data_IF_837585755390
#
_entry.id   IF_837585755390
#
_cell.length_a   1.000
_cell.length_b   1.000
_cell.length_c   1.000
_cell.angle_alpha   90.00
_cell.angle_beta   90.00
_cell.angle_gamma   90.00
#
_symmetry.space_group_name_H-M   'P 1'
#
loop_
_entity.id
_entity.type
_entity.pdbx_description
1 polymer ?
#
# COMPACT_ATOMS: atom_id res chain seq x y z
N UNK A 1 53.95 -39.79 19.94
CA UNK A 1 52.95 -40.57 19.19
C UNK A 1 51.90 -39.03 19.56
N UNK A 2 51.80 -38.10 18.94
CA UNK A 2 50.67 -37.18 18.92
C UNK A 2 49.70 -37.55 17.53
N UNK A 3 48.51 -37.53 18.49
CA UNK A 3 47.19 -37.99 17.75
C UNK A 3 46.84 -36.22 16.94
N UNK A 4 46.65 -36.04 15.64
CA UNK A 4 45.68 -34.62 15.57
C UNK A 4 44.70 -34.75 15.53
N UNK A 5 43.59 -33.98 15.99
CA UNK A 5 41.95 -34.06 15.66
C UNK A 5 41.64 -33.85 14.66
N UNK A 6 40.62 -34.76 13.92
CA UNK A 6 40.01 -35.08 13.07
C UNK A 6 39.42 -33.45 12.81
N UNK A 7 39.46 -32.91 11.44
CA UNK A 7 38.91 -32.19 10.38
C UNK A 7 37.40 -32.69 10.38
N UNK A 8 36.30 -32.98 11.51
CA UNK A 8 34.99 -32.84 10.91
C UNK A 8 34.17 -32.45 11.39
N UNK A 9 34.16 -30.97 11.34
CA UNK A 9 32.97 -30.43 10.98
C UNK A 9 32.96 -29.02 10.20
N UNK A 10 33.39 -29.29 9.06
CA UNK A 10 33.32 -28.05 7.85
C UNK A 10 32.15 -28.22 7.18
N UNK A 11 31.21 -29.20 6.96
CA UNK A 11 29.70 -29.20 5.85
C UNK A 11 28.76 -28.99 6.61
N UNK A 12 28.75 -28.55 7.77
CA UNK A 12 27.43 -28.41 8.22
C UNK A 12 27.56 -26.48 7.98
N UNK A 13 28.77 -26.25 8.44
CA UNK A 13 29.17 -24.66 8.38
C UNK A 13 28.35 -24.39 7.19
N UNK A 14 28.71 -24.80 6.43
CA UNK A 14 29.01 -24.24 4.56
C UNK A 14 26.76 -24.41 4.51
N UNK A 15 26.36 -25.25 4.96
CA UNK A 15 25.50 -25.89 4.56
C UNK A 15 24.56 -25.01 5.45
N UNK A 16 24.80 -24.10 7.10
CA UNK A 16 24.41 -23.29 7.42
C UNK A 16 23.89 -22.17 6.77
N UNK A 17 25.57 -21.70 6.24
CA UNK A 17 25.59 -20.37 5.02
C UNK A 17 24.97 -20.28 4.08
N UNK A 18 24.73 -21.12 3.62
CA UNK A 18 24.12 -21.46 2.81
C UNK A 18 22.63 -21.38 2.84
N UNK A 19 21.59 -21.87 3.51
CA UNK A 19 20.22 -21.55 4.56
C UNK A 19 20.28 -20.48 4.46
N UNK A 20 21.13 -19.65 5.30
CA UNK A 20 21.20 -18.62 5.87
C UNK A 20 21.08 -17.45 4.96
N UNK A 21 22.05 -17.56 3.91
CA UNK A 21 22.06 -16.10 2.12
C UNK A 21 20.82 -16.74 1.97
N UNK A 22 20.18 -17.87 1.52
CA UNK A 22 19.08 -18.18 0.50
C UNK A 22 17.84 -17.14 1.47
N UNK A 23 17.46 -17.46 2.94
CA UNK A 23 16.73 -16.31 3.72
C UNK A 23 16.79 -15.18 3.09
N UNK A 24 17.75 -14.35 3.60
CA UNK A 24 18.10 -13.11 2.99
C UNK A 24 17.62 -12.31 1.85
N UNK A 25 17.84 -13.51 0.50
CA UNK A 25 17.11 -13.02 -0.55
C UNK A 25 15.92 -12.93 -0.58
N UNK A 26 15.18 -13.90 0.27
CA UNK A 26 13.30 -14.27 0.38
C UNK A 26 13.21 -12.78 0.91
N UNK A 27 13.52 -11.50 1.45
CA UNK A 27 12.65 -10.88 1.70
C UNK A 27 12.26 -10.20 0.64
N UNK A 28 10.83 -10.31 0.52
CA UNK A 28 9.64 -9.90 -0.38
C UNK A 28 9.35 -8.18 0.44
N UNK A 29 9.98 -7.10 -0.16
CA UNK A 29 9.54 -6.34 0.45
C UNK A 29 8.10 -5.47 -0.30
N UNK A 30 7.22 -6.81 0.44
CA UNK A 30 5.60 -6.04 -0.51
C UNK A 30 5.57 -4.47 0.30
N UNK A 31 5.09 -3.84 -0.42
CA UNK A 31 4.67 -2.88 -0.54
C UNK A 31 2.80 -3.35 -0.06
N UNK A 32 2.49 -2.40 1.23
CA UNK A 32 1.14 -2.63 1.68
C UNK A 32 0.53 -1.92 0.27
N UNK A 33 -0.62 -2.88 -0.16
CA UNK A 33 -1.55 -2.47 -0.93
C UNK A 33 -2.75 -1.86 -0.27
N UNK A 34 -3.41 -1.00 -1.21
CA UNK A 34 -4.64 -0.22 -0.50
C UNK A 34 -5.90 -0.55 -1.36
N UNK A 35 -6.40 -1.04 -1.29
CA UNK A 35 -7.50 -2.16 -2.32
C UNK A 35 -8.79 -1.70 -1.94
N UNK A 36 -9.20 -0.33 -1.47
CA UNK A 36 -10.06 0.13 -1.67
C UNK A 36 -10.61 1.58 -0.98
N UNK A 37 -11.55 2.33 -0.59
CA UNK A 37 -11.30 3.69 0.17
C UNK A 37 -11.12 3.21 1.44
N UNK A 38 -10.61 4.32 2.10
CA UNK A 38 -10.00 3.63 3.71
C UNK A 38 -9.54 2.11 4.04
N UNK A 39 -8.71 1.52 2.61
CA UNK A 39 -7.99 0.46 2.86
C UNK A 39 -8.71 -0.69 3.21
N UNK A 40 -10.38 -0.47 2.77
CA UNK A 40 -11.25 -2.31 3.11
C UNK A 40 -12.56 -1.72 3.46
N UNK A 41 -13.38 -2.62 3.55
CA UNK A 41 -14.67 -2.71 4.17
C UNK A 41 -15.15 -1.83 5.38
N UNK A 42 -14.24 -2.37 6.10
CA UNK A 42 -14.45 -1.49 7.22
C UNK A 42 -14.08 0.00 7.55
N UNK A 43 -13.63 0.14 6.40
CA UNK A 43 -13.01 2.05 6.29
C UNK A 43 -12.51 2.35 7.34
N UNK A 44 -11.41 1.60 7.43
CA UNK A 44 -10.86 2.19 8.78
C UNK A 44 -9.81 2.89 9.14
N UNK A 45 -9.06 3.58 7.50
CA UNK A 45 -8.43 4.32 7.64
C UNK A 45 -6.36 4.12 7.39
N UNK A 46 -6.36 3.30 7.82
CA UNK A 46 -5.06 2.81 8.31
C UNK A 46 -4.40 1.37 7.71
N UNK A 47 -3.23 1.31 8.18
CA UNK A 47 -2.61 0.31 7.84
C UNK A 47 -1.22 -0.40 8.98
N UNK A 48 -1.06 -1.51 9.07
CA UNK A 48 0.27 -1.67 9.89
C UNK A 48 1.46 -1.42 9.29
N UNK A 49 1.59 -0.96 8.38
CA UNK A 49 2.82 -0.70 7.75
C UNK A 49 3.49 0.40 8.40
N UNK A 50 4.82 0.58 8.91
CA UNK A 50 5.75 1.32 9.75
C UNK A 50 5.75 2.20 8.18
N UNK A 51 5.95 3.76 8.97
CA UNK A 51 6.73 4.84 7.94
C UNK A 51 7.87 5.07 8.65
N UNK A 52 9.11 5.24 7.66
CA UNK A 52 10.11 5.56 8.16
C UNK A 52 10.28 7.37 8.48
N UNK A 53 11.02 7.89 10.12
CA UNK A 53 11.09 8.87 10.47
C UNK A 53 11.59 10.20 9.38
N UNK A 54 11.90 9.79 8.39
CA UNK A 54 12.55 10.64 7.45
C UNK A 54 11.68 10.32 5.81
N UNK A 55 10.93 11.33 5.67
CA UNK A 55 9.90 10.84 4.56
C UNK A 55 10.21 11.75 4.26
N UNK A 56 10.67 11.49 2.57
CA UNK A 56 11.48 12.32 1.39
C UNK A 56 9.75 12.38 0.19
N UNK A 57 9.76 12.99 -0.66
CA UNK A 57 9.04 13.18 -1.80
C UNK A 57 9.15 12.06 -2.63
N UNK A 58 8.73 10.93 -3.16
CA UNK A 58 8.83 10.01 -4.22
C UNK A 58 8.41 10.67 -5.43
N UNK A 59 7.59 11.00 -5.68
CA UNK A 59 6.87 11.73 -7.13
C UNK A 59 5.58 12.32 -7.25
N UNK A 60 5.44 13.13 -7.80
CA UNK A 60 4.00 13.43 -7.73
C UNK A 60 3.05 13.05 -9.16
N UNK A 61 2.02 12.82 -9.38
CA UNK A 61 1.04 12.84 -10.10
C UNK A 61 0.43 13.70 -10.51
N UNK A 62 0.19 14.21 -12.10
CA UNK A 62 -1.15 14.97 -12.41
C UNK A 62 -1.62 14.42 -13.12
N UNK A 63 -3.19 14.69 -12.82
CA UNK A 63 -4.06 13.88 -13.88
C UNK A 63 -4.28 14.95 -14.98
N UNK A 64 -4.16 14.56 -16.22
CA UNK A 64 -3.93 14.82 -17.61
C UNK A 64 -5.47 15.61 -17.58
N UNK A 65 -6.27 14.78 -17.58
CA UNK A 65 -7.80 15.18 -17.66
C UNK A 65 -8.46 15.63 -15.99
N UNK A 66 -9.54 17.01 -16.16
CA UNK A 66 -10.26 16.60 -15.34
C UNK A 66 -10.95 15.74 -14.78
N UNK A 67 -11.30 15.04 -14.08
CA UNK A 67 -12.58 14.29 -13.67
C UNK A 67 -13.40 14.77 -14.29
N UNK A 68 -14.13 13.38 -14.43
CA UNK A 68 -15.75 13.73 -15.24
C UNK A 68 -16.75 12.99 -13.89
N UNK A 69 -17.34 14.11 -13.42
CA UNK A 69 -18.12 13.78 -12.35
C UNK A 69 -19.28 12.29 -12.88
N UNK A 70 -19.13 11.24 -11.95
CA UNK A 70 -20.46 10.06 -12.13
C UNK A 70 -21.78 10.78 -11.76
N UNK A 71 -21.94 11.93 -11.31
CA UNK A 71 -23.32 12.67 -10.82
C UNK A 71 -23.68 14.07 -11.00
N UNK A 72 -24.28 14.52 -11.55
CA UNK A 72 -24.83 15.95 -12.05
C UNK A 72 -24.95 16.69 -11.02
N UNK A 73 -24.31 16.57 -10.13
CA UNK A 73 -24.17 17.34 -8.73
C UNK A 73 -25.87 17.40 -7.84
N UNK A 74 -26.15 17.80 -7.04
CA UNK A 74 -27.30 18.54 -5.89
C UNK A 74 -28.27 18.76 -6.96
N UNK A 75 -29.83 18.40 -6.32
CA UNK A 75 -30.82 18.89 -6.71
C UNK A 75 -30.86 20.45 -6.66
N UNK A 76 -31.22 21.02 -7.70
CA UNK A 76 -31.14 22.39 -7.27
C UNK A 76 -32.74 22.87 -7.08
N UNK A 77 -33.88 21.96 -7.11
CA UNK A 77 -35.18 22.48 -6.52
C UNK A 77 -35.19 21.60 -4.99
N UNK A 78 -35.95 22.50 -4.31
CA UNK A 78 -36.21 21.99 -3.18
C UNK A 78 -37.18 20.46 -2.61
N UNK A 79 -37.03 19.27 -1.84
CA UNK A 79 -37.89 18.78 -1.44
C UNK A 79 -38.42 19.28 -0.15
N UNK A 80 -40.12 19.24 -0.18
CA UNK A 80 -40.12 19.71 1.17
C UNK A 80 -40.05 20.80 1.41
N UNK A 81 -39.87 22.02 1.29
CA UNK A 81 -39.18 23.07 1.14
C UNK A 81 -37.95 22.93 2.06
N UNK A 82 -36.90 21.69 1.91
CA UNK A 82 -35.69 21.85 2.63
C UNK A 82 -34.46 21.77 0.93
N UNK A 83 -33.14 23.03 1.04
CA UNK A 83 -32.47 22.82 0.25
C UNK A 83 -31.92 21.52 0.36
N UNK A 84 -32.02 20.41 -0.33
CA UNK A 84 -31.09 19.20 -0.06
C UNK A 84 -29.50 19.75 -0.43
N UNK A 85 -28.24 19.40 0.17
CA UNK A 85 -27.36 19.65 -0.07
C UNK A 85 -26.49 18.13 0.09
N UNK A 86 -25.35 18.37 -0.98
CA UNK A 86 -24.64 16.74 -0.46
C UNK A 86 -23.76 16.09 0.70
N UNK A 87 -24.57 15.26 1.17
CA UNK A 87 -24.03 15.02 2.66
C UNK A 87 -22.51 14.44 2.45
N UNK A 88 -21.66 13.79 1.09
CA UNK A 88 -20.51 13.75 0.66
C UNK A 88 -20.44 14.29 -0.67
N UNK A 89 -19.81 14.82 -1.44
CA UNK A 89 -19.56 15.13 -3.03
C UNK A 89 -18.34 13.96 -3.47
N UNK A 90 -18.98 12.73 -3.60
CA UNK A 90 -17.93 11.59 -3.11
C UNK A 90 -17.02 11.90 -4.49
N UNK A 91 -17.57 12.40 -5.94
CA UNK A 91 -17.08 12.39 -7.19
C UNK A 91 -15.68 13.72 -7.15
N UNK A 92 -16.15 14.56 -6.31
CA UNK A 92 -15.27 15.71 -5.87
C UNK A 92 -13.64 15.15 -5.07
N UNK A 93 -13.79 13.80 -4.04
CA UNK A 93 -12.73 13.41 -3.47
C UNK A 93 -11.69 12.79 -4.15
N UNK A 94 -11.93 12.34 -5.23
CA UNK A 94 -10.78 12.00 -6.30
C UNK A 94 -9.65 10.39 -5.55
N UNK A 95 -10.65 9.51 -4.78
CA UNK A 95 -10.25 8.97 -3.83
C UNK A 95 -9.11 7.74 -4.42
N UNK A 96 -7.98 7.82 -3.66
CA UNK A 96 -6.46 6.85 -4.25
C UNK A 96 -7.18 5.52 -3.43
N UNK A 97 -6.81 4.40 -4.75
CA UNK A 97 -6.98 2.82 -4.95
C UNK A 97 -5.39 2.50 -5.58
N UNK A 98 -4.31 1.57 -4.20
CA UNK A 98 -3.43 1.37 -5.10
C UNK A 98 -3.44 -0.59 -5.05
N UNK A 99 -3.36 -1.12 -6.15
CA UNK A 99 -2.65 -2.03 -6.18
C UNK A 99 -1.52 -2.26 -7.09
N UNK A 100 -0.59 -3.20 -5.95
CA UNK A 100 0.74 -3.31 -6.56
C UNK A 100 1.82 -2.06 -7.01
N UNK A 101 1.72 -1.64 -8.19
CA UNK A 101 2.77 -0.60 -8.74
C UNK A 101 1.41 0.45 -9.61
N UNK A 102 0.47 0.22 -8.86
CA UNK A 102 -0.32 1.15 -9.85
C UNK A 102 -1.23 1.81 -9.05
N UNK A 103 -1.56 2.92 -9.10
CA UNK A 103 -2.33 3.99 -8.45
C UNK A 103 -3.68 4.40 -9.25
N UNK A 104 -5.32 4.23 -9.04
CA UNK A 104 -6.43 4.55 -9.13
C UNK A 104 -7.29 5.69 -8.87
N UNK A 105 -7.61 6.45 -9.31
CA UNK A 105 -8.05 7.89 -8.66
C UNK A 105 -9.67 7.67 -9.59
N UNK A 106 -10.68 8.03 -8.43
CA UNK A 106 -11.95 7.55 -8.88
C UNK A 106 -13.14 8.09 -7.57
#
# INVERSE_FOLDING_TARGET
>A
MRRLPSARCLPGLYSCLSLAWMSILCQSLSATDWPAYLNGNDRAGYTSADLPANLQLGWVHHSQAKPELAWSGPRTAPIEGHVMLHRVDFDASMQVVIDGKRAYFG
#
